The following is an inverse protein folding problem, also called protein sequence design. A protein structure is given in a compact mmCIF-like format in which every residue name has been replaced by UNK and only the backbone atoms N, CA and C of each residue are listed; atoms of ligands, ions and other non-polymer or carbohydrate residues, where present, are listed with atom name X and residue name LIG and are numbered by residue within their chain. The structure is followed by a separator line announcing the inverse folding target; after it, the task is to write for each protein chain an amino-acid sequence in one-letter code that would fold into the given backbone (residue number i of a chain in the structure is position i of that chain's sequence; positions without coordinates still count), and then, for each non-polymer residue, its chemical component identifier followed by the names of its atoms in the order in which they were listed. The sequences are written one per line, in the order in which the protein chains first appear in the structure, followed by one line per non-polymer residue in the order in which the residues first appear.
data_IF_435806627050
#
_entry.id   IF_435806627050
#
_cell.length_a   1.000
_cell.length_b   1.000
_cell.length_c   1.000
_cell.angle_alpha   90.00
_cell.angle_beta   90.00
_cell.angle_gamma   90.00
#
_symmetry.space_group_name_H-M   'P 1'
#
loop_
_entity.id
_entity.type
_entity.pdbx_description
1 polymer ?
#
# COMPACT_ATOMS: atom_id res chain seq x y z
N UNK A 1 -1.67 -22.96 11.71
CA UNK A 1 -3.02 -22.83 11.68
C UNK A 1 -3.91 -23.84 10.41
N UNK A 2 -4.51 -23.99 10.73
CA UNK A 2 -5.01 -24.96 9.84
C UNK A 2 -5.58 -24.60 8.40
N UNK A 3 -5.10 -24.75 7.37
CA UNK A 3 -5.60 -24.09 6.66
C UNK A 3 -6.98 -24.98 5.90
N UNK A 4 -8.24 -23.61 5.74
CA UNK A 4 -9.49 -24.52 5.83
C UNK A 4 -9.56 -24.71 4.11
N UNK A 5 -9.63 -26.28 3.77
CA UNK A 5 -10.18 -26.23 2.25
C UNK A 5 -11.42 -25.94 1.69
N UNK A 6 -11.36 -25.09 0.67
CA UNK A 6 -12.93 -25.13 -0.08
C UNK A 6 -13.16 -26.24 -0.68
N UNK A 7 -14.46 -26.51 -0.65
CA UNK A 7 -15.56 -27.07 -1.23
C UNK A 7 -16.02 -27.14 -2.76
N UNK A 8 -16.20 -27.97 -3.59
CA UNK A 8 -16.89 -27.07 -5.27
C UNK A 8 -18.42 -26.53 -4.79
N UNK A 9 -18.94 -26.66 -3.76
CA UNK A 9 -20.17 -25.47 -3.09
C UNK A 9 -19.71 -24.57 -3.65
N UNK A 10 -18.63 -24.12 -2.62
CA UNK A 10 -17.80 -23.02 -2.27
C UNK A 10 -17.41 -22.16 -3.19
N UNK A 11 -16.60 -23.24 -3.94
CA UNK A 11 -15.83 -22.84 -5.87
C UNK A 11 -17.34 -21.64 -6.66
N UNK A 12 -18.42 -22.81 -6.77
CA UNK A 12 -19.41 -21.83 -7.52
C UNK A 12 -20.05 -20.59 -6.66
N UNK A 13 -19.77 -20.69 -5.68
CA UNK A 13 -20.37 -19.28 -4.54
C UNK A 13 -19.71 -18.27 -5.45
N UNK A 14 -18.46 -18.66 -4.89
CA UNK A 14 -17.35 -17.55 -5.24
C UNK A 14 -17.14 -16.79 -6.91
N UNK A 15 -17.26 -17.98 -8.12
CA UNK A 15 -17.48 -17.99 -9.14
C UNK A 15 -18.73 -16.97 -9.43
N UNK A 16 -19.69 -17.17 -9.28
CA UNK A 16 -20.91 -16.35 -8.61
C UNK A 16 -20.59 -15.03 -8.61
N UNK A 17 -20.29 -14.94 -7.55
CA UNK A 17 -19.72 -13.15 -7.48
C UNK A 17 -19.06 -12.44 -7.89
N UNK A 18 -18.14 -13.47 -8.76
CA UNK A 18 -16.93 -13.09 -10.05
C UNK A 18 -17.88 -12.69 -11.38
N UNK A 19 -19.37 -13.04 -11.04
CA UNK A 19 -19.99 -13.10 -12.64
C UNK A 19 -20.01 -14.09 -13.57
N UNK A 20 -18.85 -15.50 -12.85
CA UNK A 20 -18.60 -16.45 -13.92
C UNK A 20 -19.87 -17.51 -13.04
N UNK A 21 -20.06 -18.67 -14.24
CA UNK A 21 -20.79 -19.87 -13.88
C UNK A 21 -20.03 -20.98 -14.27
N UNK A 22 -19.72 -21.93 -13.13
CA UNK A 22 -19.16 -23.00 -13.04
C UNK A 22 -20.07 -24.48 -12.99
N UNK A 23 -19.63 -25.40 -13.83
CA UNK A 23 -20.46 -26.35 -14.50
C UNK A 23 -19.65 -27.32 -12.98
N UNK A 24 -20.05 -28.63 -12.54
CA UNK A 24 -19.83 -29.30 -11.68
C UNK A 24 -18.24 -29.64 -11.97
N UNK A 25 -18.01 -30.31 -12.68
CA UNK A 25 -16.63 -30.48 -13.26
C UNK A 25 -15.47 -29.67 -13.17
N UNK A 26 -15.81 -28.42 -13.15
CA UNK A 26 -14.98 -27.03 -13.07
C UNK A 26 -14.82 -26.70 -12.00
N UNK A 27 -16.39 -26.56 -11.35
CA UNK A 27 -16.18 -26.57 -9.84
C UNK A 27 -14.82 -27.16 -8.47
N UNK A 28 -15.37 -28.25 -9.19
CA UNK A 28 -14.24 -29.93 -8.62
C UNK A 28 -12.87 -29.05 -8.89
N UNK A 29 -12.75 -29.31 -10.10
CA UNK A 29 -11.05 -28.54 -10.75
C UNK A 29 -10.72 -27.63 -10.43
N UNK A 30 -11.52 -26.53 -9.80
CA UNK A 30 -10.74 -25.27 -9.33
C UNK A 30 -10.99 -25.37 -8.07
N UNK A 31 -11.77 -26.61 -6.76
CA UNK A 31 -11.06 -26.37 -5.23
C UNK A 31 -10.35 -27.04 -5.49
N UNK A 32 -9.85 -27.96 -6.04
CA UNK A 32 -8.78 -28.89 -6.31
C UNK A 32 -7.18 -28.08 -6.12
N UNK A 33 -7.71 -26.95 -7.20
CA UNK A 33 -6.28 -26.28 -7.80
C UNK A 33 -6.43 -25.65 -6.62
N UNK A 34 -7.46 -24.72 -5.86
CA UNK A 34 -6.99 -23.77 -4.84
C UNK A 34 -6.39 -24.54 -3.70
N UNK A 35 -7.13 -25.46 -3.31
CA UNK A 35 -6.92 -26.36 -1.92
C UNK A 35 -5.49 -26.64 -2.22
N UNK A 36 -4.57 -27.18 -3.61
CA UNK A 36 -3.75 -27.45 -3.95
C UNK A 36 -2.18 -26.83 -3.83
N UNK A 37 -2.93 -25.04 -4.28
CA UNK A 37 -2.41 -24.28 -4.29
C UNK A 37 -1.77 -23.51 -2.80
N UNK A 38 -2.99 -23.61 -1.95
CA UNK A 38 -2.87 -23.28 -0.45
C UNK A 38 -1.97 -24.13 0.52
N UNK A 39 -1.77 -25.57 0.23
CA UNK A 39 -1.29 -26.33 0.57
C UNK A 39 0.36 -25.94 0.13
N UNK A 40 0.36 -25.50 -0.96
CA UNK A 40 2.12 -25.61 -1.61
C UNK A 40 2.76 -24.08 -0.60
N UNK A 41 1.23 -23.13 -0.66
CA UNK A 41 1.78 -21.39 0.01
C UNK A 41 1.55 -22.24 1.63
N UNK A 42 2.56 -22.62 1.88
CA UNK A 42 2.37 -23.14 3.23
C UNK A 42 3.29 -21.96 5.01
N UNK A 43 3.37 -21.04 4.34
CA UNK A 43 3.78 -19.85 4.78
C UNK A 43 2.87 -18.89 4.22
N UNK A 44 1.53 -18.45 5.14
CA UNK A 44 1.24 -17.54 4.83
C UNK A 44 1.35 -15.85 4.90
N UNK A 45 2.70 -15.96 4.78
CA UNK A 45 3.50 -14.68 4.75
C UNK A 45 3.91 -14.92 3.17
N UNK A 46 4.26 -15.46 2.14
CA UNK A 46 4.16 -15.68 0.37
C UNK A 46 2.91 -15.23 -0.31
N UNK A 47 1.84 -15.23 0.60
CA UNK A 47 0.20 -14.76 0.01
C UNK A 47 -0.06 -13.78 0.18
N UNK A 48 0.56 -13.39 1.02
CA UNK A 48 0.68 -11.74 1.65
C UNK A 48 1.88 -11.65 0.19
N UNK A 49 1.67 -11.09 -0.59
CA UNK A 49 2.58 -9.77 -1.81
C UNK A 49 3.03 -9.12 -0.23
N UNK A 50 4.58 -8.53 -0.22
CA UNK A 50 4.58 -7.68 0.73
C UNK A 50 3.65 -6.43 0.31
N UNK A 51 2.02 -6.19 1.21
CA UNK A 51 1.89 -4.53 1.60
C UNK A 51 3.07 -4.31 1.81
N UNK A 52 3.46 -3.58 0.74
CA UNK A 52 4.63 -2.72 0.88
C UNK A 52 4.57 -1.76 1.90
N UNK A 53 4.72 -2.23 3.41
CA UNK A 53 4.39 -1.46 4.85
C UNK A 53 5.04 -0.21 4.80
N UNK A 54 6.15 0.02 3.94
CA UNK A 54 7.06 1.30 3.77
C UNK A 54 7.06 2.27 2.89
N UNK A 55 5.45 2.54 2.45
CA UNK A 55 5.34 3.48 1.28
C UNK A 55 4.18 4.51 2.12
N UNK A 56 4.26 5.70 1.32
CA UNK A 56 3.28 7.00 1.68
C UNK A 56 2.71 6.59 2.85
N UNK A 57 2.40 7.38 4.05
CA UNK A 57 2.01 7.48 5.00
C UNK A 57 0.74 8.63 5.09
N UNK A 58 -0.58 8.39 5.01
CA UNK A 58 -1.58 9.78 4.73
C UNK A 58 -1.42 10.49 6.04
N UNK A 59 -1.41 11.52 6.04
CA UNK A 59 -1.40 12.98 7.03
C UNK A 59 -2.37 12.81 8.15
N UNK A 60 -3.82 12.45 7.23
CA UNK A 60 -5.11 12.14 8.51
C UNK A 60 -4.72 10.68 9.28
N UNK A 61 -3.57 9.88 8.41
CA UNK A 61 -3.45 8.83 9.81
C UNK A 61 -2.16 8.82 11.07
N UNK A 62 -1.09 10.05 10.34
CA UNK A 62 -0.04 10.20 11.52
C UNK A 62 0.62 11.47 10.71
N UNK A 63 1.44 12.29 11.64
CA UNK A 63 2.27 13.16 11.08
C UNK A 63 3.58 13.00 11.24
N UNK A 64 4.72 13.58 10.67
CA UNK A 64 6.12 13.66 11.08
C UNK A 64 6.19 13.64 12.49
N UNK A 65 6.80 13.12 13.51
CA UNK A 65 7.25 14.10 14.39
C UNK A 65 7.95 15.23 14.36
N UNK A 66 7.66 16.33 15.05
CA UNK A 66 7.80 17.57 15.22
C UNK A 66 8.07 17.94 16.61
N UNK A 67 9.44 17.67 16.41
CA UNK A 67 10.77 17.97 17.96
C UNK A 67 11.22 19.17 17.40
N UNK A 68 11.07 19.62 16.02
CA UNK A 68 12.12 20.62 15.52
C UNK A 68 11.37 20.99 13.88
N UNK A 69 11.72 22.15 13.41
CA UNK A 69 11.98 22.75 12.18
C UNK A 69 12.22 21.48 11.07
N UNK A 70 11.89 20.99 10.09
CA UNK A 70 12.44 19.53 9.72
C UNK A 70 12.28 20.14 7.50
N UNK A 71 13.66 19.92 7.42
CA UNK A 71 13.46 20.37 5.88
C UNK A 71 13.29 18.85 5.25
N UNK A 72 12.14 19.14 4.17
CA UNK A 72 11.12 18.15 3.57
C UNK A 72 11.78 18.19 2.36
N UNK A 73 11.29 17.23 1.22
CA UNK A 73 11.75 17.01 0.11
C UNK A 73 9.75 17.10 -0.56
N UNK A 74 9.58 18.27 -1.43
CA UNK A 74 8.25 18.08 -2.12
C UNK A 74 8.31 17.28 -3.18
N UNK A 75 7.51 16.47 -3.43
CA UNK A 75 6.96 16.28 -5.30
C UNK A 75 5.77 16.80 -5.58
N UNK A 76 5.76 17.79 -6.33
CA UNK A 76 4.23 17.96 -7.08
C UNK A 76 3.96 17.40 -8.33
N UNK A 77 4.71 16.55 -8.66
CA UNK A 77 4.95 16.46 -10.02
C UNK A 77 5.00 17.59 -11.18
N UNK A 78 3.79 17.94 -11.94
CA UNK A 78 3.73 18.75 -12.81
C UNK A 78 3.23 20.32 -12.36
N UNK A 79 2.38 20.13 -11.12
CA UNK A 79 1.54 21.19 -10.99
C UNK A 79 1.95 22.35 -10.45
N UNK A 80 3.38 22.38 -9.84
CA UNK A 80 3.82 23.69 -10.06
C UNK A 80 5.06 24.26 -11.05
N UNK A 81 4.88 24.10 -12.18
CA UNK A 81 6.34 23.83 -13.26
C UNK A 81 7.42 23.13 -12.47
N UNK A 82 7.93 22.73 -11.10
CA UNK A 82 8.87 22.09 -10.62
C UNK A 82 8.44 21.10 -10.05
N UNK A 83 9.25 19.79 -10.57
CA UNK A 83 9.11 18.67 -10.36
C UNK A 83 9.40 18.16 -8.69
N UNK A 84 10.29 19.00 -8.06
CA UNK A 84 10.80 18.98 -6.93
C UNK A 84 11.38 19.85 -6.21
N UNK A 85 11.20 20.18 -5.07
CA UNK A 85 11.96 21.19 -4.34
C UNK A 85 11.96 21.33 -2.82
N UNK A 86 12.93 21.38 -2.21
CA UNK A 86 12.88 21.46 -0.61
C UNK A 86 12.02 22.61 0.31
N UNK A 87 11.34 21.94 1.31
CA UNK A 87 10.48 22.77 1.94
C UNK A 87 10.43 22.45 3.79
N UNK A 88 9.90 23.26 4.71
CA UNK A 88 10.10 22.53 5.93
C UNK A 88 8.72 22.73 6.68
N UNK A 89 8.86 21.46 7.37
CA UNK A 89 7.80 21.18 8.09
C UNK A 89 7.97 21.36 9.38
N UNK A 90 6.69 22.00 9.91
CA UNK A 90 6.46 22.41 11.75
C UNK A 90 4.94 22.38 12.23
N UNK A 91 4.95 22.83 13.54
CA UNK A 91 3.60 23.06 13.96
C UNK A 91 2.65 24.09 13.18
N UNK A 92 2.65 24.53 12.40
CA UNK A 92 2.11 25.34 11.71
C UNK A 92 2.46 24.95 10.28
N UNK A 93 2.74 23.81 9.88
CA UNK A 93 2.26 23.35 8.59
C UNK A 93 3.06 22.89 7.44
N UNK A 94 3.17 22.81 6.35
CA UNK A 94 4.22 22.51 5.27
C UNK A 94 4.73 24.24 4.83
N UNK A 95 6.02 25.06 4.44
CA UNK A 95 6.02 25.83 4.04
C UNK A 95 7.44 25.41 3.22
N UNK A 96 6.88 26.80 1.92
CA UNK A 96 8.10 26.69 1.05
C UNK A 96 9.31 27.87 1.96
N UNK A 97 10.89 26.56 1.74
CA UNK A 97 12.04 27.44 1.92
C UNK A 97 12.21 28.89 1.54
N UNK A 98 11.99 29.09 0.09
CA UNK A 98 12.48 30.15 -0.25
C UNK A 98 11.66 31.43 -0.04
N UNK A 99 10.57 31.09 -0.33
CA UNK A 99 9.20 32.58 -0.14
C UNK A 99 8.77 32.44 1.45
N UNK A 100 8.81 31.19 1.84
CA UNK A 100 7.88 30.99 3.24
C UNK A 100 6.59 31.09 2.79
N UNK A 101 6.14 30.34 1.79
CA UNK A 101 4.61 30.43 1.57
C UNK A 101 4.15 29.28 2.00
N UNK A 102 3.22 29.05 2.48
CA UNK A 102 2.40 27.71 3.46
C UNK A 102 2.25 27.01 1.91
N UNK A 103 1.86 25.48 1.51
CA UNK A 103 1.91 24.66 0.64
C UNK A 103 0.90 23.87 1.48
N UNK A 104 -0.31 24.20 0.75
CA UNK A 104 -1.82 23.40 1.26
C UNK A 104 -1.51 21.92 0.61
N UNK A 105 -2.36 21.01 0.73
CA UNK A 105 -2.52 19.61 -0.08
C UNK A 105 -1.67 18.66 -0.38
N UNK A 106 -1.18 19.30 0.57
CA UNK A 106 -0.23 18.00 1.12
C UNK A 106 -0.69 16.73 2.18
N UNK A 107 -0.70 15.41 1.03
CA UNK A 107 -1.81 14.30 1.61
C UNK A 107 -1.20 13.24 2.33
N UNK A 108 0.18 13.05 1.63
CA UNK A 108 0.93 11.79 2.11
C UNK A 108 2.43 12.30 2.11
N UNK A 109 2.95 11.50 3.23
CA UNK A 109 4.05 11.74 3.71
C UNK A 109 5.47 10.42 3.60
N UNK A 110 6.65 10.18 3.49
CA UNK A 110 7.26 9.14 4.08
C UNK A 110 8.71 9.58 4.66
N UNK A 111 9.27 8.70 5.59
CA UNK A 111 10.63 9.00 6.10
C UNK A 111 11.76 8.83 4.59
N UNK A 112 12.45 9.95 4.64
CA UNK A 112 13.61 9.23 3.65
C UNK A 112 14.17 8.04 4.24
N UNK A 113 14.57 6.92 3.10
CA UNK A 113 15.67 5.85 3.33
C UNK A 113 16.94 6.17 3.69
N UNK A 114 17.17 5.28 4.52
CA UNK A 114 18.79 5.21 5.16
C UNK A 114 19.12 5.75 3.89
N UNK A 115 20.99 6.16 3.86
CA UNK A 115 21.60 6.11 2.96
C UNK A 115 22.17 4.83 2.88
N UNK A 116 22.66 4.97 1.21
CA UNK A 116 23.41 2.89 1.07
C UNK A 116 24.79 3.02 1.77
N UNK A 117 24.97 1.69 2.43
CA UNK A 117 26.12 1.44 3.08
C UNK A 117 27.15 1.07 2.49
N UNK A 118 28.26 1.77 2.66
CA UNK A 118 29.72 1.57 1.44
C UNK A 118 30.41 0.17 1.40
#
# INVERSE_FOLDING_TARGET
MKHHQITASMAKDIAFKLGAELNNEEAEIFADGYNAAMQSFGNSEQLNSPVTQDGWISCNERMPDNDESKPIAIFTGKCLGQGMFVATYDDDGFFDYWEGMEIIGVTHWMPLPEPPQQ
#
